data_IF_739889328979
#
_entry.id   IF_739889328979
#
_cell.length_a   1.000
_cell.length_b   1.000
_cell.length_c   1.000
_cell.angle_alpha   90.00
_cell.angle_beta   90.00
_cell.angle_gamma   90.00
#
_symmetry.space_group_name_H-M   'P 1'
#
loop_
_entity.id
_entity.type
_entity.pdbx_description
1 polymer ?
#
# COMPACT_ATOMS: atom_id res chain seq x y z
N UNK A 1 -2.75 -14.98 13.29
CA UNK A 1 -3.65 -15.75 12.04
C UNK A 1 -4.25 -15.12 11.38
N UNK A 2 -5.68 -15.26 11.96
CA UNK A 2 -6.80 -14.74 11.55
C UNK A 2 -6.77 -13.24 11.44
N UNK A 3 -5.96 -12.35 12.25
CA UNK A 3 -6.04 -10.92 12.69
C UNK A 3 -4.87 -10.28 11.61
N UNK A 4 -3.91 -11.31 11.30
CA UNK A 4 -3.10 -10.74 10.71
C UNK A 4 -3.63 -10.39 9.45
N UNK A 5 -4.33 -11.94 8.41
CA UNK A 5 -4.78 -11.85 7.28
C UNK A 5 -6.33 -10.55 7.25
N UNK A 6 -6.87 -10.56 8.59
CA UNK A 6 -7.54 -9.05 7.78
C UNK A 6 -6.95 -7.66 8.45
N UNK A 7 -6.38 -7.61 9.43
CA UNK A 7 -5.40 -6.53 9.57
C UNK A 7 -4.62 -6.55 7.49
N UNK A 8 -4.49 -6.89 6.97
CA UNK A 8 -3.67 -7.58 5.97
C UNK A 8 -4.95 -6.87 4.79
N UNK A 9 -5.88 -7.30 4.52
CA UNK A 9 -6.81 -7.02 3.81
C UNK A 9 -7.52 -5.41 3.78
N UNK A 10 -7.94 -5.42 5.21
CA UNK A 10 -8.44 -4.22 5.45
C UNK A 10 -7.16 -2.90 4.97
N UNK A 11 -5.60 -3.35 5.62
CA UNK A 11 -5.00 -2.03 4.79
C UNK A 11 -4.67 -2.18 3.49
N UNK A 12 -5.14 -3.21 2.48
CA UNK A 12 -5.18 -3.39 1.21
C UNK A 12 -6.08 -2.73 0.29
N UNK A 13 -7.14 -2.51 1.07
CA UNK A 13 -8.46 -2.15 0.37
C UNK A 13 -8.17 -0.29 0.78
N UNK A 14 -8.19 -0.07 2.26
CA UNK A 14 -7.95 1.20 2.29
C UNK A 14 -6.47 2.12 1.58
N UNK A 15 -5.99 1.10 1.49
CA UNK A 15 -4.31 1.75 0.69
C UNK A 15 -5.04 1.85 -1.23
N UNK A 16 -5.46 1.05 -1.35
CA UNK A 16 -6.27 0.98 -2.80
C UNK A 16 -7.47 2.00 -3.09
N UNK A 17 -7.83 2.44 -2.01
CA UNK A 17 -9.18 3.75 -1.40
C UNK A 17 -8.44 4.88 -1.88
N UNK A 18 -6.86 4.68 -1.54
CA UNK A 18 -6.50 6.27 -1.88
C UNK A 18 -6.32 6.78 0.05
N UNK A 19 -6.68 6.12 0.52
CA UNK A 19 -7.05 6.87 1.69
C UNK A 19 -5.07 6.83 2.86
N UNK A 20 -4.52 5.82 2.05
CA UNK A 20 -2.98 6.39 2.83
C UNK A 20 -3.37 4.89 3.53
N UNK A 21 -3.63 3.53 2.91
CA UNK A 21 -3.90 2.30 3.92
C UNK A 21 -2.19 2.08 4.45
N UNK A 22 -1.52 2.54 4.51
CA UNK A 22 -0.30 2.04 5.28
C UNK A 22 -0.23 2.18 6.45
N UNK A 23 -0.95 3.48 6.86
CA UNK A 23 -0.61 4.03 8.29
C UNK A 23 -1.46 2.32 9.16
N UNK A 24 -3.03 1.92 8.45
CA UNK A 24 -3.38 0.95 9.20
C UNK A 24 -2.29 -0.12 9.49
N UNK A 25 -1.81 -0.39 8.32
CA UNK A 25 -1.16 -2.05 8.57
C UNK A 25 0.20 -1.84 9.10
N UNK A 26 0.73 -0.57 9.59
CA UNK A 26 1.52 -0.06 10.23
C UNK A 26 1.23 0.26 11.86
N UNK A 27 0.31 0.91 11.90
CA UNK A 27 -0.58 0.68 13.33
C UNK A 27 -1.03 -0.29 13.92
N UNK A 28 -1.38 -1.62 13.12
CA UNK A 28 -1.50 -2.65 13.68
C UNK A 28 0.01 -3.44 13.96
N UNK A 29 1.09 -3.59 12.93
CA UNK A 29 2.19 -4.18 13.49
C UNK A 29 2.82 -3.72 14.64
N UNK A 30 2.95 -2.35 14.82
CA UNK A 30 3.51 -1.40 15.87
C UNK A 30 2.81 -1.51 17.59
N UNK A 31 1.31 -1.60 17.54
CA UNK A 31 0.48 -1.01 18.55
C UNK A 31 0.52 -2.65 18.87
N UNK A 32 -0.44 -4.08 17.85
CA UNK A 32 -0.65 -5.24 18.22
C UNK A 32 0.59 -6.05 18.42
N UNK A 33 1.41 -6.03 17.39
CA UNK A 33 2.72 -6.88 17.03
C UNK A 33 3.90 -6.62 18.00
N UNK A 34 3.96 -5.30 18.46
CA UNK A 34 5.10 -4.25 19.22
C UNK A 34 6.44 -4.66 18.42
N UNK A 35 6.26 -4.39 17.32
CA UNK A 35 6.94 -4.26 15.81
C UNK A 35 7.71 -2.95 15.80
N UNK A 36 9.28 -2.97 15.82
CA UNK A 36 9.57 -2.02 15.26
C UNK A 36 9.31 -0.87 14.14
N UNK A 37 9.27 0.46 14.50
CA UNK A 37 8.47 1.23 13.53
C UNK A 37 9.00 0.86 12.43
N UNK A 38 10.64 1.09 12.30
CA UNK A 38 11.19 1.03 11.16
C UNK A 38 11.00 -0.40 10.13
N UNK A 39 10.42 -1.47 11.14
CA UNK A 39 10.44 -2.74 10.31
C UNK A 39 9.30 -2.88 9.95
N UNK A 40 8.04 -2.15 10.89
CA UNK A 40 6.57 -2.14 10.16
C UNK A 40 6.48 -0.74 9.10
N UNK A 41 7.23 -0.02 8.82
CA UNK A 41 7.31 0.82 7.51
C UNK A 41 7.57 -0.05 6.60
N UNK A 42 9.01 -0.73 6.83
CA UNK A 42 9.50 -1.28 5.28
C UNK A 42 8.40 -2.85 4.90
N UNK A 43 8.17 -3.23 6.37
CA UNK A 43 6.96 -4.05 5.63
C UNK A 43 5.65 -3.84 4.76
N UNK A 44 5.43 -2.60 5.59
CA UNK A 44 4.02 -1.27 4.60
C UNK A 44 4.45 -1.28 3.59
N UNK A 45 6.24 -1.28 3.05
CA UNK A 45 6.28 -0.33 1.69
C UNK A 45 6.56 -1.71 0.79
N UNK A 46 6.79 -2.66 1.36
CA UNK A 46 6.71 -3.98 0.81
C UNK A 46 5.26 -5.01 0.09
N UNK A 47 4.92 -4.27 1.09
CA UNK A 47 3.19 -4.89 1.01
C UNK A 47 2.49 -3.59 -0.42
N UNK A 48 3.03 -2.50 -0.33
CA UNK A 48 2.37 -1.81 -1.53
C UNK A 48 2.96 -1.85 -2.69
N UNK A 49 4.17 -2.68 -3.11
CA UNK A 49 4.82 -2.44 -4.03
C UNK A 49 3.76 -3.59 -5.31
N UNK A 50 3.34 -4.59 -4.72
CA UNK A 50 2.40 -5.65 -5.45
C UNK A 50 0.91 -4.38 -6.12
N UNK A 51 0.20 -3.87 -5.38
CA UNK A 51 -0.98 -3.02 -5.45
C UNK A 51 -0.31 -1.68 -5.91
N UNK A 52 0.90 -0.87 -6.06
CA UNK A 52 1.32 -0.26 -7.12
C UNK A 52 1.52 -0.92 -8.43
N UNK A 53 1.44 -1.97 -8.74
CA UNK A 53 2.15 -2.42 -9.97
C UNK A 53 0.71 -2.87 -10.59
N UNK A 54 -0.14 -3.27 -10.16
CA UNK A 54 -1.36 -3.04 -10.48
C UNK A 54 -2.50 -2.17 -10.75
N UNK A 55 -2.04 -0.89 -9.76
CA UNK A 55 -2.31 -0.02 -10.04
C UNK A 55 -2.20 0.94 -11.36
N UNK A 56 -0.81 0.77 -11.47
CA UNK A 56 0.09 1.46 -13.00
C UNK A 56 -0.43 0.44 -14.08
N UNK A 57 -0.74 -0.68 -14.27
CA UNK A 57 -1.08 -1.73 -14.97
C UNK A 57 -2.39 -1.30 -15.24
N UNK A 58 -3.74 -0.80 -14.46
CA UNK A 58 -4.86 -0.92 -14.60
C UNK A 58 -4.51 0.21 -15.36
N UNK A 59 -3.86 1.50 -14.57
CA UNK A 59 -4.20 2.79 -15.19
C UNK A 59 -3.81 2.98 -16.66
N UNK A 60 -3.05 2.67 -17.08
CA UNK A 60 -2.38 2.40 -18.17
C UNK A 60 -3.34 2.25 -19.38
N UNK A 61 -3.74 1.10 -18.79
CA UNK A 61 -5.12 -0.50 -19.75
C UNK A 61 -6.30 1.23 -19.76
N UNK A 62 -6.39 1.71 -18.69
CA UNK A 62 -7.81 2.35 -18.59
C UNK A 62 -7.38 3.99 -19.53
N UNK A 63 -6.24 4.68 -20.17
CA UNK A 63 -5.89 5.81 -20.57
C UNK A 63 -5.82 7.02 -19.37
N UNK A 64 -5.57 6.55 -18.36
CA UNK A 64 -5.64 7.66 -17.62
C UNK A 64 -4.56 8.04 -16.64
N UNK A 65 -2.74 7.66 -17.61
CA UNK A 65 -2.14 8.08 -16.68
C UNK A 65 -1.64 9.17 -18.38
N UNK A 66 -1.37 10.66 -18.06
CA UNK A 66 -1.05 11.60 -18.74
C UNK A 66 0.68 11.20 -18.98
N UNK A 67 1.39 10.79 -19.85
CA UNK A 67 2.86 10.14 -20.15
C UNK A 67 3.25 11.12 -19.96
N UNK A 68 3.03 12.89 -20.41
CA UNK A 68 3.79 13.48 -20.51
C UNK A 68 4.27 13.97 -19.06
N UNK A 69 3.42 14.23 -18.16
CA UNK A 69 3.07 14.75 -16.90
C UNK A 69 3.69 13.69 -15.89
N UNK A 70 3.77 12.20 -16.44
CA UNK A 70 4.49 11.06 -15.48
C UNK A 70 6.19 11.14 -15.84
N UNK A 71 6.81 11.36 -17.33
CA UNK A 71 7.80 11.15 -17.44
C UNK A 71 8.84 12.60 -16.88
N UNK A 72 7.92 13.69 -16.65
CA UNK A 72 8.11 15.48 -15.99
C UNK A 72 8.68 15.37 -14.82
N UNK A 73 7.95 14.38 -14.09
CA UNK A 73 7.84 14.15 -12.28
C UNK A 73 7.91 13.03 -11.59
N UNK A 74 8.30 12.05 -12.47
CA UNK A 74 9.21 10.83 -11.92
C UNK A 74 10.29 11.07 -11.61
#
# INVERSE_FOLDING_TARGET
MILDIIAGVVSGILGAMGFGGGGILILYLTLYKDMPQITSQGINLIFFIPSAILAIILHIKNKLIDKKTALIYI
#
